data_IF_547292402684
#
_entry.id   IF_547292402684
#
_cell.length_a   1.000
_cell.length_b   1.000
_cell.length_c   1.000
_cell.angle_alpha   90.00
_cell.angle_beta   90.00
_cell.angle_gamma   90.00
#
_symmetry.space_group_name_H-M   'P 1'
#
loop_
_entity.id
_entity.type
_entity.pdbx_description
1 polymer ?
#
# COMPACT_ATOMS: atom_id res chain seq x y z
N UNK A 1 -27.65 10.83 1.41
CA UNK A 1 -26.62 11.12 1.69
C UNK A 1 -25.52 10.72 0.97
N UNK A 2 -24.97 11.27 0.33
CA UNK A 2 -23.20 10.43 -0.52
C UNK A 2 -22.55 9.88 0.18
N UNK A 3 -21.48 8.78 0.07
CA UNK A 3 -20.90 8.15 0.82
C UNK A 3 -19.37 8.43 0.11
N UNK A 4 -18.53 9.90 1.18
CA UNK A 4 -17.66 9.91 0.74
C UNK A 4 -16.19 8.70 0.43
N UNK A 5 -15.72 8.92 -0.16
CA UNK A 5 -14.82 7.79 -0.59
C UNK A 5 -13.99 7.22 0.46
N UNK A 6 -13.49 8.26 0.95
CA UNK A 6 -12.82 8.09 2.55
C UNK A 6 -13.59 7.08 2.99
N UNK A 7 -14.77 6.93 3.16
CA UNK A 7 -15.48 5.96 4.29
C UNK A 7 -15.39 4.53 3.51
N UNK A 8 -14.83 4.24 2.58
CA UNK A 8 -15.19 2.92 1.80
C UNK A 8 -14.75 2.04 2.19
N UNK A 9 -14.78 0.95 2.51
CA UNK A 9 -14.44 -0.50 3.28
C UNK A 9 -13.25 -0.90 2.94
N UNK A 10 -11.89 -0.41 4.14
CA UNK A 10 -10.79 -0.76 3.40
C UNK A 10 -9.73 0.05 3.01
N UNK A 11 -9.81 1.42 2.63
CA UNK A 11 -9.43 2.34 1.71
C UNK A 11 -8.85 2.70 2.95
N UNK A 12 -9.13 2.82 4.17
CA UNK A 12 -7.87 3.62 5.13
C UNK A 12 -6.83 2.89 5.46
N UNK A 13 -6.88 1.73 5.05
CA UNK A 13 -5.96 0.62 5.86
C UNK A 13 -4.91 0.68 4.45
N UNK A 14 -5.39 0.59 3.39
CA UNK A 14 -4.52 0.73 2.20
C UNK A 14 -3.74 2.37 2.51
N UNK A 15 -4.34 2.88 2.83
CA UNK A 15 -4.08 4.28 2.54
C UNK A 15 -2.67 4.62 3.76
N UNK A 16 -2.54 3.46 4.54
CA UNK A 16 -1.79 3.54 6.18
C UNK A 16 -1.21 2.49 5.51
N UNK A 17 -1.03 1.64 4.55
CA UNK A 17 -0.32 0.62 4.43
C UNK A 17 0.77 1.43 3.66
N UNK A 18 0.52 1.97 2.48
CA UNK A 18 1.25 3.18 1.24
C UNK A 18 2.56 3.71 2.61
N UNK A 19 1.47 4.68 3.49
CA UNK A 19 2.13 5.81 4.46
C UNK A 19 3.30 4.68 4.81
N UNK A 20 3.51 3.96 5.52
CA UNK A 20 4.28 3.20 5.98
C UNK A 20 5.33 2.67 5.12
N UNK A 21 5.04 2.25 4.03
CA UNK A 21 5.53 1.48 2.96
C UNK A 21 7.02 3.31 2.58
N UNK A 22 6.36 4.15 2.58
CA UNK A 22 6.53 5.49 1.84
C UNK A 22 8.05 5.81 3.34
N UNK A 23 7.40 5.56 4.28
CA UNK A 23 8.14 6.18 5.36
C UNK A 23 9.11 5.20 5.54
N UNK A 24 9.35 4.09 5.17
CA UNK A 24 10.59 2.75 5.16
C UNK A 24 11.34 3.01 3.61
N UNK A 25 10.94 3.38 2.83
CA UNK A 25 11.31 3.33 1.17
C UNK A 25 11.88 4.79 1.15
N UNK A 26 11.74 5.70 1.35
CA UNK A 26 11.69 7.41 1.05
C UNK A 26 12.81 8.14 2.06
N UNK A 27 11.95 7.60 3.49
CA UNK A 27 12.36 8.32 4.79
C UNK A 27 13.62 7.44 5.56
N UNK A 28 13.84 6.28 5.22
CA UNK A 28 14.65 5.18 5.11
C UNK A 28 14.30 5.24 6.89
N UNK A 29 13.02 4.84 7.83
CA UNK A 29 12.99 4.91 8.75
C UNK A 29 12.73 3.35 8.97
N UNK A 30 13.10 2.61 10.16
CA UNK A 30 12.30 1.39 10.17
C UNK A 30 10.69 1.03 10.74
N UNK A 31 10.34 -0.26 10.33
CA UNK A 31 9.22 -0.13 10.10
C UNK A 31 8.60 -0.22 11.64
N UNK A 32 8.94 -0.76 12.45
CA UNK A 32 8.54 -1.17 13.96
C UNK A 32 8.66 0.84 14.47
N UNK A 33 9.53 1.84 14.07
CA UNK A 33 9.18 2.95 14.63
C UNK A 33 7.89 3.60 14.18
N UNK A 34 7.95 2.99 12.83
CA UNK A 34 6.52 3.83 11.75
C UNK A 34 5.34 3.11 12.44
N UNK A 35 5.16 2.05 12.73
CA UNK A 35 3.92 1.68 13.34
C UNK A 35 3.58 2.29 14.84
N UNK A 36 4.42 3.05 15.61
CA UNK A 36 4.16 3.85 16.87
C UNK A 36 4.30 5.42 16.36
N UNK A 37 4.68 5.55 15.24
CA UNK A 37 4.71 7.11 15.37
C UNK A 37 3.85 7.78 13.90
N UNK A 38 3.26 6.73 12.77
CA UNK A 38 2.75 7.18 11.49
C UNK A 38 1.27 7.78 11.87
N UNK A 39 0.57 8.46 11.50
CA UNK A 39 -0.75 8.94 12.11
C UNK A 39 -1.62 8.16 11.19
N UNK A 40 -1.21 8.03 10.25
CA UNK A 40 -2.44 7.06 9.89
C UNK A 40 -2.89 5.28 10.53
N UNK A 41 -1.96 5.03 10.34
CA UNK A 41 -1.71 3.88 11.03
C UNK A 41 -2.24 3.88 12.40
N UNK A 42 -1.98 5.01 13.09
CA UNK A 42 -2.17 5.22 14.37
C UNK A 42 -3.35 5.06 14.88
N UNK A 43 -4.70 5.79 13.88
CA UNK A 43 -6.17 5.39 13.68
C UNK A 43 -6.73 5.00 13.52
N UNK A 44 -6.27 3.29 13.06
CA UNK A 44 -6.62 2.66 12.63
C UNK A 44 -6.99 0.97 13.76
N UNK A 45 -7.77 0.17 13.82
CA UNK A 45 -8.16 -0.43 14.83
C UNK A 45 -8.32 -2.10 14.42
N UNK A 46 -8.27 -2.61 14.94
CA UNK A 46 -8.78 -4.34 14.82
C UNK A 46 -8.56 -4.69 13.37
N UNK A 47 -9.40 -5.24 12.34
CA UNK A 47 -8.88 -5.59 11.51
C UNK A 47 -8.46 -4.68 10.69
N UNK A 48 -8.77 -3.45 10.03
CA UNK A 48 -7.77 -2.66 9.61
C UNK A 48 -6.34 -2.49 9.67
N UNK A 49 -6.08 -2.47 11.02
CA UNK A 49 -4.67 -2.25 11.61
C UNK A 49 -3.96 -3.49 11.34
N UNK A 50 -4.20 -4.45 11.88
CA UNK A 50 -3.52 -5.77 11.26
C UNK A 50 -3.64 -6.07 9.52
N UNK A 51 -4.26 -5.83 8.89
CA UNK A 51 -4.50 -5.50 7.62
C UNK A 51 -3.41 -4.65 6.90
N UNK A 52 -2.87 -3.46 7.47
CA UNK A 52 -2.47 -2.46 6.97
C UNK A 52 -0.98 -2.90 7.46
N UNK A 53 -0.97 -3.54 9.03
CA UNK A 53 0.96 -4.13 8.89
C UNK A 53 0.66 -5.07 8.08
N UNK A 54 0.29 -6.13 7.66
CA UNK A 54 0.60 -7.42 6.58
C UNK A 54 1.10 -6.51 5.70
N UNK A 55 -0.03 -5.86 5.02
CA UNK A 55 0.13 -5.72 3.57
C UNK A 55 1.44 -4.13 3.53
N UNK A 56 2.07 -3.96 4.58
CA UNK A 56 2.61 -3.00 4.44
C UNK A 56 4.32 -4.04 4.27
N UNK A 57 4.07 -5.29 5.32
CA UNK A 57 5.27 -5.88 5.33
C UNK A 57 5.48 -6.60 4.12
N UNK A 58 4.76 -7.21 3.88
CA UNK A 58 4.26 -8.02 2.58
C UNK A 58 5.16 -7.26 0.98
N UNK A 59 4.43 -5.91 1.47
CA UNK A 59 5.27 -5.27 -0.08
C UNK A 59 6.50 -4.68 0.13
N UNK A 60 7.15 -4.83 1.36
CA UNK A 60 8.52 -4.37 1.91
C UNK A 60 9.38 -5.69 1.72
N UNK A 61 8.91 -7.27 2.09
CA UNK A 61 9.38 -8.16 1.77
C UNK A 61 9.31 -8.39 0.28
N UNK A 62 8.32 -7.92 -0.52
CA UNK A 62 8.66 -8.91 -1.64
C UNK A 62 8.97 -7.62 -2.57
N UNK A 63 9.76 -6.61 -1.79
CA UNK A 63 9.80 -5.03 -2.78
C UNK A 63 10.91 -5.50 -4.38
N UNK A 64 11.67 -6.45 -3.94
CA UNK A 64 12.31 -6.88 -5.35
C UNK A 64 11.47 -7.41 -6.75
N UNK A 65 10.94 -8.73 -5.81
CA UNK A 65 10.17 -9.72 -7.36
C UNK A 65 9.16 -8.22 -7.55
N UNK A 66 8.34 -7.50 -6.43
CA UNK A 66 7.40 -6.69 -7.10
C UNK A 66 8.15 -5.92 -8.36
N UNK A 67 8.86 -4.88 -7.93
CA UNK A 67 9.87 -4.19 -9.18
C UNK A 67 10.02 -4.75 -10.49
N UNK A 68 10.76 -5.93 -9.92
CA UNK A 68 10.75 -6.42 -11.27
C UNK A 68 9.57 -7.10 -11.89
N UNK A 69 8.61 -7.40 -11.04
CA UNK A 69 7.05 -7.66 -12.37
C UNK A 69 6.67 -6.05 -12.77
N UNK A 70 7.17 -4.92 -12.35
CA UNK A 70 6.26 -3.77 -12.19
C UNK A 70 7.39 -3.21 -13.61
N UNK A 71 8.73 -3.99 -13.85
CA UNK A 71 9.55 -3.38 -14.72
C UNK A 71 9.52 -4.23 -15.50
N UNK A 72 8.76 -5.63 -15.84
CA UNK A 72 8.21 -6.21 -17.07
C UNK A 72 7.10 -5.35 -17.77
N UNK A 73 5.69 -5.14 -17.37
CA UNK A 73 4.87 -4.89 -17.45
C UNK A 73 4.50 -3.44 -17.70
N UNK A 74 5.41 -2.65 -17.57
CA UNK A 74 5.57 -1.27 -17.59
C UNK A 74 6.30 -0.98 -18.73
N UNK A 75 5.73 0.06 -19.93
CA UNK A 75 6.71 0.05 -20.87
C UNK A 75 7.39 1.22 -20.94
N UNK A 76 7.21 2.32 -20.09
CA UNK A 76 8.18 2.56 -19.72
C UNK A 76 8.38 2.97 -17.78
N UNK A 77 9.62 3.09 -17.60
CA UNK A 77 9.38 3.38 -15.93
C UNK A 77 8.70 4.87 -15.29
N UNK A 78 8.50 4.77 -14.76
CA UNK A 78 7.65 5.82 -13.79
C UNK A 78 8.13 7.44 -14.03
N UNK A 79 7.88 8.32 -13.98
CA UNK A 79 8.70 9.40 -13.25
C UNK A 79 9.35 9.15 -12.15
N UNK A 80 10.29 9.84 -10.95
CA UNK A 80 10.64 10.16 -10.09
C UNK A 80 9.43 10.63 -9.09
N UNK A 81 8.59 11.57 -9.85
CA UNK A 81 7.37 12.45 -9.16
C UNK A 81 7.04 11.51 -9.12
N UNK A 82 6.33 10.07 -9.65
CA UNK A 82 5.26 9.53 -10.01
C UNK A 82 5.42 8.24 -8.19
N UNK A 83 6.12 8.76 -7.62
CA UNK A 83 6.39 7.85 -6.06
C UNK A 83 5.14 7.46 -5.27
N UNK A 84 3.76 7.98 -5.18
CA UNK A 84 3.17 7.13 -4.69
C UNK A 84 2.21 6.48 -5.73
N UNK A 85 1.92 6.57 -6.93
CA UNK A 85 2.06 5.97 -8.19
C UNK A 85 2.25 4.51 -8.10
N UNK A 86 3.80 4.65 -8.07
CA UNK A 86 4.51 3.35 -7.87
C UNK A 86 4.24 2.60 -6.36
N UNK A 87 3.75 3.47 -5.46
CA UNK A 87 3.36 2.67 -4.44
C UNK A 87 2.26 1.76 -4.11
N UNK A 88 0.96 2.75 -4.70
CA UNK A 88 0.14 2.00 -4.99
C UNK A 88 -0.19 0.83 -5.87
N UNK A 89 0.81 0.81 -7.26
CA UNK A 89 1.00 -0.24 -7.64
C UNK A 89 1.96 -1.33 -6.98
N UNK A 90 2.50 -0.82 -6.29
CA UNK A 90 3.50 -1.88 -5.58
C UNK A 90 2.85 -2.51 -4.22
N UNK A 91 1.93 -2.05 -3.99
CA UNK A 91 0.74 -2.56 -2.90
C UNK A 91 -0.17 -3.18 -3.45
N UNK A 92 -1.09 -2.59 -4.87
CA UNK A 92 -1.80 -3.61 -5.50
C UNK A 92 -1.64 -4.84 -6.32
N UNK A 93 -0.07 -5.22 -6.72
CA UNK A 93 0.69 -6.52 -6.69
C UNK A 93 1.02 -7.24 -5.44
N UNK A 94 1.26 -6.58 -4.16
CA UNK A 94 1.42 -7.32 -3.22
C UNK A 94 0.01 -7.91 -2.86
N UNK A 95 -0.92 -7.63 -2.72
CA UNK A 95 -2.56 -7.85 -2.63
C UNK A 95 -2.68 -9.32 -3.61
N UNK A 96 -2.53 -8.95 -4.65
CA UNK A 96 -2.93 -9.82 -5.49
C UNK A 96 -2.36 -11.33 -5.51
N UNK A 97 -0.41 -10.91 -5.32
CA UNK A 97 0.38 -11.84 -5.70
C UNK A 97 0.51 -12.85 -4.26
N UNK A 98 0.71 -12.15 -3.48
CA UNK A 98 0.76 -12.71 -1.97
C UNK A 98 0.33 -12.72 -0.90
N UNK A 99 -1.43 -11.60 -1.14
CA UNK A 99 -2.49 -12.02 -0.04
C UNK A 99 -3.47 -12.67 -0.25
N UNK A 100 -3.48 -13.36 -1.59
CA UNK A 100 -4.46 -13.58 -1.97
C UNK A 100 -6.18 -12.75 -1.94
N UNK A 101 -5.83 -11.66 -2.14
CA UNK A 101 -6.93 -10.72 -2.37
C UNK A 101 -7.50 -10.57 -3.65
N UNK A 102 -8.98 -10.18 -3.88
CA UNK A 102 -9.40 -10.92 -5.02
C UNK A 102 -9.57 -9.27 -5.68
N UNK A 103 -9.40 -9.50 -7.31
CA UNK A 103 -8.77 -8.65 -8.05
C UNK A 103 -9.59 -7.21 -8.09
N UNK A 104 -11.20 -7.60 -8.08
CA UNK A 104 -12.11 -6.66 -7.82
C UNK A 104 -11.75 -5.65 -6.95
N UNK A 105 -11.63 -5.93 -5.53
CA UNK A 105 -11.16 -5.19 -4.22
C UNK A 105 -10.19 -4.35 -4.73
N UNK A 106 -8.61 -5.10 -5.20
CA UNK A 106 -7.72 -4.66 -5.24
C UNK A 106 -8.11 -3.27 -6.10
N UNK A 107 -8.38 -3.27 -7.20
CA UNK A 107 -8.62 -2.12 -8.73
C UNK A 107 -9.67 -1.14 -8.36
N UNK A 108 -10.74 -1.94 -7.37
CA UNK A 108 -11.73 -0.55 -6.93
C UNK A 108 -11.17 0.41 -5.47
N UNK A 109 -10.36 -0.48 -5.10
CA UNK A 109 -9.71 0.75 -4.40
C UNK A 109 -7.90 1.38 -4.23
N UNK A 110 -7.77 0.44 -5.35
CA UNK A 110 -6.25 1.10 -5.53
C UNK A 110 -6.57 2.49 -6.38
N UNK A 111 -7.79 2.76 -7.53
CA UNK A 111 -7.79 3.93 -8.09
C UNK A 111 -8.27 5.16 -6.95
N UNK A 112 -9.02 4.93 -5.92
CA UNK A 112 -9.08 6.13 -4.91
C UNK A 112 -8.01 5.93 -3.97
N UNK A 113 -6.78 5.82 -4.03
CA UNK A 113 -5.66 6.10 -3.18
C UNK A 113 -5.06 7.39 -3.76
#
# INVERSE_FOLDING_TARGET
MAVNKDDKPGLKARRAAISLVQGVTLNQRPLDQLLETDADFRGLEGRDRSFAHALAATTLRHGGEINAILARFLAKPLPRSSGMAVDVLGTAVAQLLFMDIGAHAVIDLSVDL
#
